data_IF_485676794432
#
_entry.id   IF_485676794432
#
_cell.length_a   1.000
_cell.length_b   1.000
_cell.length_c   1.000
_cell.angle_alpha   90.00
_cell.angle_beta   90.00
_cell.angle_gamma   90.00
#
_symmetry.space_group_name_H-M   'P 1'
#
loop_
_entity.id
_entity.type
_entity.pdbx_description
1 polymer ?
#
# COMPACT_ATOMS: atom_id res chain seq x y z
N UNK A 1 4.71 -16.15 0.95
CA UNK A 1 3.70 -17.19 -0.02
C UNK A 1 2.83 -16.30 -0.23
N UNK A 2 2.59 -16.28 -1.64
CA UNK A 2 1.46 -15.27 -2.31
C UNK A 2 1.08 -13.67 -1.71
N UNK A 3 1.02 -13.38 -0.69
CA UNK A 3 1.23 -11.56 -0.35
C UNK A 3 2.28 -10.89 -0.59
N UNK A 4 3.65 -11.86 0.01
CA UNK A 4 4.74 -11.20 -0.85
C UNK A 4 4.97 -11.03 -2.17
N UNK A 5 4.22 -11.96 -2.93
CA UNK A 5 4.31 -12.09 -4.33
C UNK A 5 3.47 -10.94 -4.87
N UNK A 6 2.40 -10.63 -4.63
CA UNK A 6 1.44 -9.31 -4.45
C UNK A 6 2.36 -8.41 -4.72
N UNK A 7 2.70 -8.06 -3.21
CA UNK A 7 3.52 -6.74 -3.14
C UNK A 7 5.12 -6.47 -3.93
N UNK A 8 5.90 -7.42 -4.29
CA UNK A 8 6.91 -7.76 -5.07
C UNK A 8 6.56 -7.37 -6.68
N UNK A 9 5.29 -7.59 -6.76
CA UNK A 9 4.14 -7.15 -7.89
C UNK A 9 4.11 -5.73 -8.06
N UNK A 10 3.35 -4.98 -6.48
CA UNK A 10 3.70 -3.94 -6.35
C UNK A 10 4.54 -2.59 -6.82
N UNK A 11 5.97 -3.69 -6.48
CA UNK A 11 7.33 -2.98 -6.64
C UNK A 11 8.01 -3.14 -8.06
N UNK A 12 7.07 -3.57 -8.53
CA UNK A 12 7.25 -3.92 -10.26
C UNK A 12 7.75 -2.72 -11.43
N UNK A 13 8.79 -2.46 -12.17
CA UNK A 13 8.52 -1.72 -12.92
C UNK A 13 7.25 -1.45 -14.54
N UNK A 14 6.68 -2.61 -14.40
CA UNK A 14 5.61 -2.87 -15.27
C UNK A 14 4.80 -2.20 -14.61
N UNK A 15 3.79 -1.22 -14.99
CA UNK A 15 2.92 -0.31 -14.65
C UNK A 15 1.71 -1.89 -14.70
N UNK A 16 1.39 -2.08 -15.42
CA UNK A 16 0.29 -2.94 -15.36
C UNK A 16 0.22 -4.21 -14.03
N UNK A 17 1.33 -5.02 -14.11
CA UNK A 17 1.54 -5.44 -13.15
C UNK A 17 1.45 -4.96 -11.79
N UNK A 18 1.64 -3.71 -11.81
CA UNK A 18 1.41 -2.76 -10.27
C UNK A 18 -0.40 -2.68 -10.30
N UNK A 19 -0.67 -2.49 -11.45
CA UNK A 19 -2.00 -1.83 -10.97
C UNK A 19 -2.88 -3.14 -10.71
N UNK A 20 -2.88 -3.72 -11.13
CA UNK A 20 -2.99 -5.64 -11.11
C UNK A 20 -2.82 -6.55 -9.57
N UNK A 21 -2.01 -5.59 -9.21
CA UNK A 21 -1.62 -6.37 -7.72
C UNK A 21 -2.29 -5.00 -6.74
N UNK A 22 -2.25 -4.06 -7.28
CA UNK A 22 -2.60 -3.37 -6.48
C UNK A 22 -4.50 -3.38 -5.73
N UNK A 23 -4.95 -3.58 -7.02
CA UNK A 23 -6.10 -3.86 -6.77
C UNK A 23 -6.72 -5.49 -6.71
N UNK A 24 -5.76 -6.18 -7.00
CA UNK A 24 -5.79 -7.36 -5.89
C UNK A 24 -5.60 -7.71 -4.17
N UNK A 25 -4.65 -6.48 -4.16
CA UNK A 25 -4.65 -5.85 -2.51
C UNK A 25 -6.20 -5.51 -1.70
N UNK A 26 -6.78 -4.35 -2.96
CA UNK A 26 -8.31 -4.02 -2.52
C UNK A 26 -9.11 -5.00 -2.34
N UNK A 27 -9.01 -6.30 -3.85
CA UNK A 27 -10.10 -7.65 -3.14
C UNK A 27 -9.76 -8.44 -2.40
N UNK A 28 -8.60 -8.40 -1.53
CA UNK A 28 -8.76 -9.47 -0.74
C UNK A 28 -8.71 -8.90 0.69
N UNK A 29 -8.40 -7.56 0.89
CA UNK A 29 -9.13 -6.56 1.60
C UNK A 29 -9.82 -6.60 2.27
N UNK A 30 -10.85 -5.98 1.08
CA UNK A 30 -12.16 -5.78 0.99
C UNK A 30 -13.36 -7.21 1.69
N UNK A 31 -12.65 -8.56 0.94
CA UNK A 31 -13.55 -9.74 1.39
C UNK A 31 -12.56 -10.65 2.77
N UNK A 32 -11.60 -10.49 3.06
CA UNK A 32 -10.80 -10.82 4.36
C UNK A 32 -9.98 -10.11 5.37
N UNK A 33 -10.52 -8.78 4.72
CA UNK A 33 -9.37 -7.96 5.59
C UNK A 33 -8.81 -8.19 6.79
N UNK A 34 -9.59 -8.37 8.04
CA UNK A 34 -9.58 -8.97 9.68
C UNK A 34 -8.21 -10.11 9.64
N UNK A 35 -8.20 -10.93 8.57
CA UNK A 35 -6.97 -12.16 8.38
C UNK A 35 -5.70 -10.94 7.68
N UNK A 36 -5.71 -10.70 6.85
CA UNK A 36 -4.96 -9.72 5.47
C UNK A 36 -4.08 -8.84 6.18
N UNK A 37 -4.85 -8.12 6.76
CA UNK A 37 -4.25 -6.84 7.03
C UNK A 37 -3.16 -7.18 8.29
N UNK A 38 -2.99 -7.83 9.14
CA UNK A 38 -1.44 -7.94 9.81
C UNK A 38 -0.57 -8.39 9.24
N UNK A 39 -0.86 -9.00 8.08
CA UNK A 39 0.23 -9.72 6.90
C UNK A 39 0.62 -8.48 6.21
N UNK A 40 0.25 -7.61 6.04
CA UNK A 40 0.17 -6.72 4.78
C UNK A 40 0.46 -5.51 5.44
N UNK A 41 -0.02 -5.12 6.30
CA UNK A 41 0.91 -3.46 6.92
C UNK A 41 2.31 -3.88 7.69
N UNK A 42 3.31 -4.82 7.95
CA UNK A 42 4.74 -4.78 7.96
C UNK A 42 5.22 -4.83 6.42
N UNK A 43 4.33 -5.82 5.64
CA UNK A 43 5.05 -5.40 4.28
C UNK A 43 5.26 -4.08 3.81
N UNK A 44 3.83 -3.49 3.82
CA UNK A 44 3.73 -2.07 3.03
C UNK A 44 4.68 -1.03 4.20
N UNK A 45 4.82 -1.35 5.19
CA UNK A 45 5.86 -0.08 5.79
C UNK A 45 7.72 -0.51 5.67
N UNK A 46 7.44 -1.78 5.74
CA UNK A 46 9.20 -2.19 5.57
C UNK A 46 9.46 -1.49 3.65
N UNK A 47 8.24 -1.83 2.65
CA UNK A 47 8.54 -1.21 1.27
C UNK A 47 8.48 -0.16 1.29
N UNK A 48 7.95 0.82 2.17
CA UNK A 48 7.88 2.38 1.46
C UNK A 48 9.13 2.88 2.35
N UNK A 49 9.77 1.92 3.28
CA UNK A 49 10.99 2.48 3.90
C UNK A 49 12.13 2.26 2.88
N UNK A 50 11.94 1.50 1.63
CA UNK A 50 13.45 1.45 0.39
C UNK A 50 13.85 2.72 -0.15
N UNK A 51 14.80 2.57 -0.94
CA UNK A 51 15.72 3.92 -1.68
C UNK A 51 15.32 3.62 -2.79
N UNK A 52 14.33 2.93 -3.77
CA UNK A 52 13.76 2.96 -4.49
C UNK A 52 12.38 3.65 -4.47
N UNK A 53 12.45 4.89 -5.27
CA UNK A 53 11.02 5.28 -5.50
C UNK A 53 10.17 5.11 -6.61
N UNK A 54 10.34 4.04 -7.59
CA UNK A 54 9.08 3.46 -8.15
C UNK A 54 8.59 2.51 -7.24
N UNK A 55 9.52 1.51 -6.40
CA UNK A 55 8.63 0.45 -5.41
C UNK A 55 7.72 1.67 -4.41
N UNK A 56 8.33 2.50 -4.00
CA UNK A 56 7.53 3.14 -2.87
C UNK A 56 6.44 3.71 -3.72
N UNK A 57 6.16 4.18 -4.92
CA UNK A 57 4.96 4.63 -5.72
C UNK A 57 3.92 3.76 -5.67
N UNK A 58 4.71 2.53 -6.39
CA UNK A 58 3.47 1.13 -6.32
C UNK A 58 2.79 0.86 -4.95
N UNK A 59 3.72 0.67 -3.55
CA UNK A 59 3.62 0.83 -2.47
C UNK A 59 2.06 2.07 -1.82
N UNK A 60 2.35 3.00 -2.68
CA UNK A 60 1.50 4.44 -2.44
C UNK A 60 0.11 4.19 -2.80
N UNK A 61 -0.21 3.30 -4.64
CA UNK A 61 -1.35 2.83 -4.99
C UNK A 61 -2.15 1.81 -4.13
N UNK A 62 -1.23 0.81 -3.83
CA UNK A 62 -1.78 -0.03 -2.92
C UNK A 62 -2.12 0.05 -1.52
N UNK A 63 -1.79 1.31 -0.46
CA UNK A 63 -2.69 1.73 0.03
C UNK A 63 -3.51 2.09 -0.23
N UNK A 64 -3.71 2.95 -1.05
CA UNK A 64 -4.91 3.89 -1.59
C UNK A 64 -6.17 2.71 -1.45
N UNK A 65 -5.83 1.36 -2.67
CA UNK A 65 -6.93 0.79 -2.76
C UNK A 65 -6.81 -0.25 -1.72
N UNK A 66 -5.97 -0.56 -0.60
CA UNK A 66 -6.15 -1.15 0.35
C UNK A 66 -7.21 0.04 1.98
N UNK A 67 -7.13 1.00 1.22
CA UNK A 67 -7.94 2.55 2.53
C UNK A 67 -9.40 2.19 1.87
N UNK A 68 -9.40 2.07 0.78
CA UNK A 68 -10.71 1.98 -0.09
C UNK A 68 -11.68 1.08 0.08
N UNK A 69 -10.89 0.08 0.09
CA UNK A 69 -11.29 -1.72 0.52
C UNK A 69 -11.67 -1.54 2.13
N UNK A 70 -11.25 -1.37 2.61
CA UNK A 70 -11.15 -1.89 4.41
C UNK A 70 -12.47 -1.07 4.86
N UNK A 71 -13.35 -1.44 5.68
CA UNK A 71 -13.86 -1.25 6.84
C UNK A 71 -13.85 -0.10 7.43
N UNK A 72 -14.41 1.15 7.95
CA UNK A 72 -13.97 2.01 8.70
C UNK A 72 -13.69 1.51 9.98
N UNK A 73 -14.07 0.27 11.01
CA UNK A 73 -13.82 -0.25 11.85
C UNK A 73 -12.51 -1.01 11.85
N UNK A 74 -12.29 -1.73 10.90
CA UNK A 74 -11.23 -2.64 10.64
C UNK A 74 -9.87 -1.43 10.43
N UNK A 75 -10.23 0.12 9.77
CA UNK A 75 -9.47 1.15 9.55
C UNK A 75 -8.79 1.45 10.74
N UNK A 76 -9.35 2.09 11.70
CA UNK A 76 -9.76 2.57 12.64
C UNK A 76 -8.30 1.49 13.66
N UNK A 77 -8.74 0.74 13.51
CA UNK A 77 -7.61 -0.61 14.48
C UNK A 77 -6.00 -0.58 13.87
N UNK A 78 -5.77 0.08 12.90
CA UNK A 78 -4.78 0.29 12.10
C UNK A 78 -4.39 1.59 11.55
N UNK A 79 -4.84 2.90 12.60
CA UNK A 79 -4.64 4.25 12.09
C UNK A 79 -3.04 4.40 13.02
N UNK A 80 -2.56 3.96 13.89
CA UNK A 80 -1.35 4.20 14.64
C UNK A 80 -0.20 4.19 13.35
N UNK A 81 -0.30 2.85 12.93
CA UNK A 81 0.65 2.29 11.51
C UNK A 81 0.67 2.93 10.27
N UNK A 82 -0.73 3.15 9.84
CA UNK A 82 -0.84 3.92 8.49
C UNK A 82 -0.39 5.61 8.46
N UNK A 83 -0.73 6.24 9.31
CA UNK A 83 -0.52 7.47 9.56
C UNK A 83 0.59 8.17 9.62
N UNK A 84 1.51 7.09 10.26
CA UNK A 84 3.20 7.39 10.07
C UNK A 84 3.29 7.26 8.41
N UNK A 85 2.88 6.17 8.02
CA UNK A 85 2.85 6.19 6.50
C UNK A 85 2.32 6.75 5.56
N UNK A 86 1.71 7.33 5.29
CA UNK A 86 0.90 8.43 5.02
C UNK A 86 1.89 9.35 4.75
N UNK A 87 1.91 10.09 6.27
CA UNK A 87 2.99 11.18 6.23
C UNK A 87 4.06 10.99 5.56
N UNK A 88 4.96 9.86 5.94
CA UNK A 88 6.18 9.17 4.46
C UNK A 88 5.82 10.00 3.36
N UNK A 89 5.56 9.28 2.99
CA UNK A 89 4.55 9.38 1.54
C UNK A 89 4.29 10.72 0.72
N UNK A 90 3.94 11.08 1.88
CA UNK A 90 3.42 12.60 1.39
C UNK A 90 4.57 13.48 1.53
N UNK A 91 5.47 13.91 2.85
CA UNK A 91 7.14 14.40 2.00
C UNK A 91 7.99 13.48 1.59
N UNK A 92 7.40 12.82 0.52
CA UNK A 92 8.88 11.58 0.53
C UNK A 92 9.90 12.80 -0.70
N UNK A 93 10.71 12.39 -0.82
CA UNK A 93 11.71 13.13 -2.01
C UNK A 93 11.22 13.56 -3.50
N UNK A 94 10.97 12.27 -3.40
CA UNK A 94 10.41 11.82 -5.00
C UNK A 94 8.54 12.24 -5.44
N UNK A 95 9.35 12.82 -6.36
CA UNK A 95 8.18 13.56 -7.00
C UNK A 95 6.71 12.38 -7.08
N UNK A 96 6.88 11.39 -8.07
CA UNK A 96 6.00 10.56 -8.02
C UNK A 96 5.69 9.77 -7.09
N UNK A 97 6.11 9.74 -5.61
CA UNK A 97 6.26 9.33 -4.83
C UNK A 97 4.72 10.03 -4.28
N UNK A 98 5.07 11.25 -4.40
CA UNK A 98 4.43 12.13 -3.43
C UNK A 98 2.76 12.61 -3.92
N UNK A 99 2.90 12.34 -5.25
CA UNK A 99 1.72 12.09 -6.02
C UNK A 99 0.62 11.23 -5.96
N UNK A 100 1.57 10.43 -5.37
CA UNK A 100 0.52 8.87 -5.55
C UNK A 100 -0.04 9.12 -4.25
N UNK A 101 1.07 9.60 -2.98
CA UNK A 101 0.17 9.59 -1.45
C UNK A 101 -0.64 10.60 -2.00
N UNK A 102 -0.97 11.66 -2.62
CA UNK A 102 -2.39 12.41 -2.38
C UNK A 102 -3.36 11.61 -3.31
N UNK A 103 -3.55 10.47 -3.26
CA UNK A 103 -4.43 9.53 -3.81
C UNK A 103 -5.11 8.92 -2.45
N UNK A 104 -4.41 8.61 -1.43
CA UNK A 104 -4.65 8.30 -0.15
C UNK A 104 -5.13 9.18 0.84
N UNK A 105 -5.45 10.41 0.40
CA UNK A 105 -5.74 11.52 1.44
C UNK A 105 -6.98 12.54 1.00
#
# INVERSE_FOLDING_TARGET
ALMVKLIAHLASTNREKQRVAARCVGDLVGKLGERVMPELMPIFMNTLSTDDAHVREGVCIGLAELINATTKQLLADYLSELIPAIRQAIIDDAESVRNSASSVV
#
